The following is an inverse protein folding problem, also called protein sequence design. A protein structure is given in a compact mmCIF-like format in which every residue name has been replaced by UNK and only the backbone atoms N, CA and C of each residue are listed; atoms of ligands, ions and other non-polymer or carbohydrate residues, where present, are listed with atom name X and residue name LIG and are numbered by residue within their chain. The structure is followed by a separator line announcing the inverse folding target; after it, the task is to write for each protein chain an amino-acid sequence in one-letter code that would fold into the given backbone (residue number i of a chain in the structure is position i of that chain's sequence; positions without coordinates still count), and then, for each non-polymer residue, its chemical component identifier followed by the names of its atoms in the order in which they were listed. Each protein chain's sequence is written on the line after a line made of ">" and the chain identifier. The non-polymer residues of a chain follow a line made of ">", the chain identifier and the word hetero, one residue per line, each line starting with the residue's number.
data_IF_655600980622
#
_entry.id   IF_655600980622
#
_cell.length_a   1.000
_cell.length_b   1.000
_cell.length_c   1.000
_cell.angle_alpha   90.00
_cell.angle_beta   90.00
_cell.angle_gamma   90.00
#
_symmetry.space_group_name_H-M   'P 1'
#
loop_
_entity.id
_entity.type
_entity.pdbx_description
1 polymer ?
#
# COMPACT_ATOMS: atom_id res chain seq x y z
N UNK A 1 28.42 -7.24 24.48
CA UNK A 1 28.82 -6.96 23.71
C UNK A 1 27.58 -7.69 22.18
N UNK A 2 27.34 -8.76 22.27
CA UNK A 2 26.27 -9.58 21.12
C UNK A 2 25.16 -8.75 21.58
N UNK A 3 24.73 -8.08 22.95
CA UNK A 3 23.56 -7.42 23.05
C UNK A 3 22.95 -6.28 22.32
N UNK A 4 24.02 -5.32 22.02
CA UNK A 4 23.87 -4.64 21.41
C UNK A 4 23.51 -4.41 20.03
N UNK A 5 24.54 -5.92 19.34
CA UNK A 5 23.97 -6.42 17.89
C UNK A 5 22.64 -6.80 17.71
N UNK A 6 22.16 -7.28 18.60
CA UNK A 6 20.56 -8.26 18.37
C UNK A 6 19.29 -7.04 18.21
N UNK A 7 19.81 -5.81 19.42
CA UNK A 7 18.92 -4.94 19.17
C UNK A 7 18.58 -4.22 17.86
N UNK A 8 20.12 -3.75 17.08
CA UNK A 8 20.10 -2.33 16.29
C UNK A 8 19.56 -3.22 14.58
N UNK A 9 19.48 -5.10 13.99
CA UNK A 9 18.96 -4.82 13.63
C UNK A 9 17.19 -5.10 13.33
N UNK A 10 16.86 -5.77 14.57
CA UNK A 10 14.78 -5.25 14.38
C UNK A 10 14.84 -3.83 14.49
N UNK A 11 15.64 -3.20 14.86
CA UNK A 11 15.23 -1.73 14.80
C UNK A 11 15.46 -0.85 13.60
N UNK A 12 16.66 -1.61 13.06
CA UNK A 12 17.02 -0.68 11.16
C UNK A 12 15.72 -1.81 10.46
N UNK A 13 14.92 -3.05 11.00
CA UNK A 13 14.02 -3.56 9.89
C UNK A 13 12.83 -3.16 9.78
N UNK A 14 12.60 -2.36 11.14
CA UNK A 14 11.23 -2.08 11.83
C UNK A 14 11.21 -0.63 10.97
N UNK A 15 12.35 0.41 11.04
CA UNK A 15 12.54 1.73 10.49
C UNK A 15 12.29 1.82 9.11
N UNK A 16 12.50 1.18 8.32
CA UNK A 16 12.36 0.08 7.23
C UNK A 16 11.00 -0.30 6.74
N UNK A 17 10.70 -1.28 7.32
CA UNK A 17 9.05 -1.49 6.96
C UNK A 17 8.29 -0.17 7.48
N UNK A 18 8.50 0.71 8.23
CA UNK A 18 8.00 2.12 8.96
C UNK A 18 8.42 2.99 7.65
N UNK A 19 9.16 3.41 6.81
CA UNK A 19 9.42 3.93 5.79
C UNK A 19 9.05 3.52 4.39
N UNK A 20 8.68 2.13 4.21
CA UNK A 20 7.71 1.35 3.22
C UNK A 20 6.20 2.04 3.36
N UNK A 21 5.50 2.16 4.90
CA UNK A 21 4.34 1.96 4.98
C UNK A 21 3.72 3.48 4.58
N UNK A 22 5.16 4.18 5.08
CA UNK A 22 5.04 6.00 5.08
C UNK A 22 4.93 6.43 3.44
N UNK A 23 5.51 6.17 2.76
CA UNK A 23 5.89 6.06 1.15
C UNK A 23 4.59 5.49 0.38
N UNK A 24 4.06 4.45 0.98
CA UNK A 24 2.88 3.59 0.16
C UNK A 24 1.63 4.40 0.04
N UNK A 25 1.44 5.09 1.39
CA UNK A 25 0.81 6.57 2.24
C UNK A 25 0.12 7.12 0.85
N UNK A 26 1.45 8.07 0.34
CA UNK A 26 1.06 9.17 -1.17
C UNK A 26 0.89 8.16 -2.38
N UNK A 27 1.69 7.49 -2.47
CA UNK A 27 1.46 6.26 -3.15
C UNK A 27 -0.30 6.10 -3.73
N UNK A 28 -0.79 5.85 -2.52
CA UNK A 28 -1.96 5.14 -2.32
C UNK A 28 -3.15 6.17 -2.58
N UNK A 29 -2.60 7.44 -1.99
CA UNK A 29 -3.60 8.96 -2.09
C UNK A 29 -3.61 9.13 -3.21
N UNK A 30 -2.22 8.82 -4.01
CA UNK A 30 -2.24 9.66 -5.67
C UNK A 30 -2.54 8.46 -6.52
N UNK A 31 -2.68 6.95 -6.24
CA UNK A 31 -3.43 6.72 -7.11
C UNK A 31 -5.09 6.41 -6.77
N UNK A 32 -5.57 6.88 -5.92
CA UNK A 32 -7.06 6.70 -5.69
C UNK A 32 -7.75 8.16 -6.39
N UNK A 33 -6.39 9.73 -5.98
CA UNK A 33 -6.98 10.67 -6.39
C UNK A 33 -7.35 10.67 -8.14
N UNK A 34 -6.02 10.07 -8.55
CA UNK A 34 -5.99 9.88 -10.09
C UNK A 34 -7.40 9.19 -10.57
N UNK A 35 -7.76 7.80 -10.04
CA UNK A 35 -8.88 6.93 -10.35
C UNK A 35 -10.17 7.51 -10.33
N UNK A 36 -10.51 8.49 -8.68
CA UNK A 36 -11.60 9.42 -8.94
C UNK A 36 -11.42 10.10 -9.47
N UNK A 37 -10.50 11.00 -10.47
CA UNK A 37 -10.56 12.27 -11.24
C UNK A 37 -10.99 12.01 -12.61
N UNK A 38 -10.56 10.47 -12.68
CA UNK A 38 -10.47 10.08 -14.34
C UNK A 38 -12.19 9.45 -14.34
N UNK A 39 -12.54 9.07 -12.85
CA UNK A 39 -14.21 8.58 -12.94
C UNK A 39 -15.05 9.53 -13.03
N UNK A 40 -14.70 11.06 -12.97
CA UNK A 40 -15.42 12.10 -12.92
C UNK A 40 -15.97 12.47 -11.52
N UNK A 41 -15.89 11.88 -10.59
CA UNK A 41 -15.63 11.94 -8.71
C UNK A 41 -15.69 13.82 -8.74
N UNK A 42 -16.65 14.64 -8.32
CA UNK A 42 -16.71 16.35 -7.67
C UNK A 42 -15.38 16.20 -6.77
N UNK A 43 -15.42 14.80 -5.77
CA UNK A 43 -14.52 15.35 -4.62
C UNK A 43 -13.19 14.49 -4.76
N UNK A 44 -12.11 14.46 -5.83
CA UNK A 44 -11.57 13.34 -5.65
C UNK A 44 -9.75 13.52 -4.68
N UNK A 45 -9.59 14.57 -4.47
CA UNK A 45 -9.22 15.00 -3.07
C UNK A 45 -9.63 14.07 -1.62
N UNK A 46 -10.98 14.57 -1.17
CA UNK A 46 -11.34 13.83 -0.20
C UNK A 46 -10.98 12.06 -0.83
N UNK A 47 -11.11 11.28 -1.44
CA UNK A 47 -10.93 10.07 -1.41
C UNK A 47 -10.04 9.60 -1.88
N UNK A 48 -8.59 10.39 -2.24
CA UNK A 48 -7.03 10.25 -2.31
C UNK A 48 -6.76 10.13 -1.16
N UNK A 49 -7.11 11.15 -0.17
CA UNK A 49 -6.24 11.47 1.14
C UNK A 49 -7.02 10.43 2.24
N UNK A 50 -8.43 10.74 1.99
CA UNK A 50 -8.84 9.92 3.07
C UNK A 50 -8.69 8.45 3.02
N UNK A 51 -8.43 8.12 1.64
CA UNK A 51 -8.01 6.51 1.62
C UNK A 51 -6.88 6.01 2.40
N UNK A 52 -5.79 7.16 2.03
CA UNK A 52 -4.50 6.91 2.72
C UNK A 52 -4.29 6.90 4.05
N UNK A 53 -5.24 7.68 5.00
CA UNK A 53 -5.73 8.44 6.23
C UNK A 53 -6.11 7.03 6.66
N UNK A 54 -7.37 7.02 6.66
CA UNK A 54 -8.64 5.90 7.22
C UNK A 54 -8.68 5.13 6.44
N UNK A 55 -8.37 3.48 6.41
CA UNK A 55 -8.11 2.29 6.09
C UNK A 55 -9.81 1.77 5.86
N UNK A 56 -10.95 2.19 5.91
CA UNK A 56 -12.23 1.91 5.63
C UNK A 56 -12.77 3.01 4.75
N UNK A 57 -12.22 4.25 5.12
CA UNK A 57 -12.86 4.82 3.33
C UNK A 57 -11.91 4.49 2.29
N UNK A 58 -10.83 4.27 2.59
CA UNK A 58 -10.37 3.18 1.24
C UNK A 58 -11.26 1.90 0.79
N UNK A 59 -11.99 1.14 1.73
CA UNK A 59 -13.25 0.12 1.13
C UNK A 59 -14.13 0.92 0.90
N UNK A 60 -14.84 1.80 1.48
CA UNK A 60 -16.06 2.61 0.78
C UNK A 60 -15.71 3.22 -0.81
N UNK A 61 -14.31 4.35 -0.93
CA UNK A 61 -13.81 4.07 -2.23
C UNK A 61 -14.16 3.14 -3.04
N UNK A 62 -14.15 2.00 -3.09
CA UNK A 62 -13.63 0.95 -4.03
C UNK A 62 -14.85 0.11 -4.10
N UNK A 63 -16.12 0.89 -3.12
CA UNK A 63 -17.49 0.10 -3.82
C UNK A 63 -18.18 1.12 -4.09
N UNK A 64 -18.52 2.51 -4.45
CA UNK A 64 -18.53 3.26 -4.96
C UNK A 64 -18.32 3.94 -5.63
N UNK A 65 -16.80 3.55 -6.28
CA UNK A 65 -16.40 3.43 -7.54
C UNK A 65 -16.95 2.69 -8.73
N UNK A 66 -17.19 1.45 -8.36
CA UNK A 66 -17.85 0.79 -9.40
C UNK A 66 -19.62 1.55 -9.89
N UNK A 67 -20.01 2.60 -9.42
CA UNK A 67 -21.08 3.32 -9.88
C UNK A 67 -20.68 4.22 -10.68
N UNK A 68 -19.24 5.07 -10.80
CA UNK A 68 -18.87 5.43 -11.67
C UNK A 68 -18.57 5.28 -12.85
N UNK A 69 -18.56 5.55 -14.00
CA UNK A 69 -18.40 5.28 -15.55
C UNK A 69 -17.50 4.43 -16.12
N UNK A 70 -17.21 4.48 -17.27
CA UNK A 70 -15.82 4.34 -17.78
C UNK A 70 -14.79 4.83 -17.81
N UNK A 71 -13.99 4.67 -17.30
CA UNK A 71 -11.81 5.55 -17.47
C UNK A 71 -11.55 5.13 -18.32
N UNK A 72 -10.53 5.96 -18.91
CA UNK A 72 -9.32 5.98 -20.41
C UNK A 72 -8.16 4.93 -19.24
N UNK A 73 -7.54 4.61 -20.15
CA UNK A 73 -6.29 3.40 -19.62
C UNK A 73 -5.10 4.61 -18.44
N UNK A 74 -4.83 3.92 -17.32
CA UNK A 74 -3.71 4.51 -16.33
C UNK A 74 -2.84 5.08 -16.54
N UNK A 75 -2.41 6.21 -16.49
CA UNK A 75 -0.76 6.71 -16.71
C UNK A 75 0.29 5.70 -15.82
N UNK A 76 1.52 6.12 -16.45
CA UNK A 76 2.69 5.36 -16.20
C UNK A 76 3.01 5.49 -14.61
N UNK A 77 2.63 6.99 -14.22
CA UNK A 77 2.24 7.20 -12.94
C UNK A 77 1.61 6.57 -11.73
N UNK A 78 0.10 6.46 -12.52
CA UNK A 78 -0.91 5.90 -11.91
C UNK A 78 -0.53 4.12 -11.68
N UNK A 79 0.09 3.38 -12.77
CA UNK A 79 0.24 2.15 -12.93
C UNK A 79 1.28 1.80 -11.63
N UNK A 80 2.45 2.95 -11.19
CA UNK A 80 3.86 2.71 -10.25
C UNK A 80 3.33 2.98 -9.26
N UNK A 81 2.36 3.84 -8.81
CA UNK A 81 1.75 4.31 -7.16
C UNK A 81 0.61 3.06 -6.91
N UNK A 82 -0.03 2.79 -7.90
CA UNK A 82 -0.74 1.46 -7.44
C UNK A 82 0.04 0.03 -7.12
N UNK A 83 0.92 -0.17 -8.02
CA UNK A 83 1.71 -1.47 -7.48
C UNK A 83 2.48 -1.09 -6.55
N UNK A 84 3.37 -0.50 -6.23
CA UNK A 84 3.93 0.28 -4.63
C UNK A 84 3.09 0.04 -3.65
N UNK A 85 1.79 0.85 -3.70
CA UNK A 85 0.73 0.62 -2.78
C UNK A 85 0.13 -0.81 -2.68
N UNK A 86 -0.17 -1.17 -3.61
CA UNK A 86 -0.72 -2.59 -2.99
C UNK A 86 0.30 -3.65 -2.44
N UNK A 87 1.79 -3.85 -3.14
CA UNK A 87 2.54 -4.67 -2.96
C UNK A 87 2.60 -4.22 -1.48
N UNK A 88 2.93 -3.10 -0.58
CA UNK A 88 3.18 -3.01 0.56
C UNK A 88 1.73 -3.20 1.47
N UNK A 89 0.76 -2.49 1.01
CA UNK A 89 -0.54 -3.11 1.90
C UNK A 89 -0.79 -4.49 2.11
N UNK A 90 -0.65 -5.29 1.22
CA UNK A 90 -0.64 -6.95 1.04
C UNK A 90 0.45 -7.33 1.94
N UNK A 91 1.68 -7.09 1.80
CA UNK A 91 2.17 -7.24 2.65
C UNK A 91 2.52 -6.99 4.31
N UNK A 92 1.50 -5.75 4.31
CA UNK A 92 1.52 -5.38 6.08
C UNK A 92 -0.02 -5.84 5.98
N UNK A 93 -1.05 -6.01 5.72
CA UNK A 93 -1.87 -7.38 5.81
C UNK A 93 -1.47 -8.36 6.30
N UNK A 94 -0.99 -9.25 5.19
CA UNK A 94 -0.22 -10.76 5.59
C UNK A 94 0.45 -10.58 7.26
N UNK A 95 1.31 -9.37 7.25
CA UNK A 95 2.26 -9.62 7.96
C UNK A 95 1.04 -9.39 9.51
N UNK A 96 -0.12 -8.41 9.43
CA UNK A 96 -0.48 -8.20 10.76
C UNK A 96 -1.76 -9.27 11.05
N UNK A 97 -1.94 -10.24 9.77
CA UNK A 97 -3.16 -11.11 9.73
C UNK A 97 -2.52 -11.91 10.75
N UNK A 98 -1.43 -12.64 10.05
CA UNK A 98 -0.49 -14.35 10.14
C UNK A 98 0.17 -13.79 11.23
N UNK A 99 1.10 -13.23 11.74
CA UNK A 99 2.11 -13.52 12.59
C UNK A 99 1.56 -12.87 14.06
N UNK A 100 2.08 -13.91 15.15
CA UNK A 100 2.21 -13.49 16.62
C UNK A 100 2.30 -12.22 16.89
N UNK A 101 1.85 -11.02 17.72
CA UNK A 101 1.56 -10.06 17.70
C UNK A 101 3.35 -9.67 18.89
N UNK A 102 4.17 -10.29 18.14
CA UNK A 102 5.51 -9.78 17.95
C UNK A 102 6.37 -8.78 16.61
N UNK A 103 7.16 -8.01 17.22
CA UNK A 103 7.68 -6.94 16.69
C UNK A 103 8.40 -7.59 15.69
N UNK A 104 9.32 -8.77 15.65
CA UNK A 104 10.40 -9.15 14.97
C UNK A 104 9.81 -10.32 13.83
N UNK A 105 8.37 -11.08 14.56
CA UNK A 105 7.44 -11.68 13.67
C UNK A 105 6.92 -11.09 12.96
N UNK A 106 6.97 -9.95 13.25
CA UNK A 106 6.14 -8.61 11.84
C UNK A 106 6.62 -8.47 10.52
N UNK A 107 7.86 -8.03 11.96
CA UNK A 107 9.06 -7.28 10.47
C UNK A 107 9.44 -8.58 9.27
N UNK A 108 9.61 -9.67 9.76
CA UNK A 108 9.67 -11.07 9.06
C UNK A 108 9.24 -11.09 7.99
N UNK A 109 7.59 -11.53 8.83
CA UNK A 109 6.64 -12.24 7.62
C UNK A 109 6.24 -10.41 6.56
N UNK A 110 6.56 -9.29 6.96
CA UNK A 110 6.50 -8.24 5.97
C UNK A 110 7.33 -8.39 4.86
N UNK A 111 8.72 -8.40 5.20
CA UNK A 111 9.62 -8.24 4.38
C UNK A 111 9.30 -9.67 3.28
N UNK A 112 9.36 -10.79 4.03
CA UNK A 112 8.66 -12.07 3.40
C UNK A 112 7.86 -11.92 2.77
N UNK A 113 6.68 -11.43 2.67
CA UNK A 113 5.60 -11.30 1.77
C UNK A 113 5.56 -10.11 1.04
N UNK A 114 6.37 -9.05 0.89
CA UNK A 114 6.41 -7.94 0.26
C UNK A 114 6.97 -9.17 -1.03
N UNK A 115 8.43 -9.73 -0.48
CA UNK A 115 8.91 -10.41 -2.20
C UNK A 115 8.02 -11.15 -2.85
N UNK A 116 6.97 -11.44 -2.73
CA UNK A 116 6.03 -12.07 -2.91
C UNK A 116 4.82 -11.15 -3.70
N UNK A 117 4.54 -10.14 -3.49
CA UNK A 117 3.64 -9.09 -3.22
C UNK A 117 4.22 -7.86 -4.41
N UNK A 118 5.42 -8.05 -4.37
CA UNK A 118 5.78 -7.11 -5.51
C UNK A 118 5.77 -7.27 -6.58
N UNK A 119 5.97 -8.67 -7.05
CA UNK A 119 5.72 -9.06 -8.76
C UNK A 119 5.17 -9.53 -8.85
N UNK A 120 3.53 -10.01 -8.24
CA UNK A 120 2.42 -10.11 -7.88
C UNK A 120 1.68 -8.44 -8.36
N UNK A 121 2.12 -7.50 -7.76
CA UNK A 121 1.42 -6.20 -7.82
C UNK A 121 1.73 -5.67 -8.83
N UNK A 122 2.81 -5.54 -9.25
CA UNK A 122 3.58 -5.24 -10.68
C UNK A 122 3.03 -6.02 -11.73
N UNK A 123 2.68 -7.18 -11.84
CA UNK A 123 2.03 -7.70 -12.83
C UNK A 123 0.32 -7.11 -13.31
N UNK A 124 -0.29 -7.45 -12.20
CA UNK A 124 -1.96 -6.95 -12.09
C UNK A 124 -1.82 -5.38 -12.51
N UNK A 125 -1.17 -4.34 -12.01
CA UNK A 125 -1.14 -2.67 -12.21
C UNK A 125 -0.20 -2.60 -13.23
N UNK A 126 0.70 -3.10 -13.53
CA UNK A 126 1.66 -1.84 -14.64
C UNK A 126 1.75 -2.46 -15.68
N UNK A 127 1.07 -4.26 -16.20
CA UNK A 127 1.51 -4.66 -17.23
C UNK A 127 0.29 -4.88 -17.90
N UNK A 128 -0.57 -4.68 -17.18
CA UNK A 128 -2.09 -4.23 -17.89
C UNK A 128 -2.53 -3.00 -18.54
#
# INVERSE_FOLDING_TARGET
>A
MLSIQVTVLPAVGFALMALCVVLAAPALAYAVFADARALGSDHPYLWGVGSAAVAPLFVVYLLVRRQWGARGPPSDGERIARTAAAAVLVSLLVSVTFTPPDVNSQILWFWGSLVVAAPVSYSLFYRT
#
